data_IF_786534723302
#
_entry.id   IF_786534723302
#
_cell.length_a   1.000
_cell.length_b   1.000
_cell.length_c   1.000
_cell.angle_alpha   90.00
_cell.angle_beta   90.00
_cell.angle_gamma   90.00
#
_symmetry.space_group_name_H-M   'P 1'
#
loop_
_entity.id
_entity.type
_entity.pdbx_description
1 polymer ?
#
# COMPACT_ATOMS: atom_id res chain seq x y z
N UNK A 1 9.84 34.31 7.81
CA UNK A 1 8.81 34.09 6.93
C UNK A 1 7.77 35.00 6.01
N UNK A 2 8.00 34.75 4.70
CA UNK A 2 7.05 35.80 3.80
C UNK A 2 6.39 34.99 3.27
N UNK A 3 5.12 34.93 3.41
CA UNK A 3 4.23 34.31 2.43
C UNK A 3 3.93 35.12 1.35
N UNK A 4 3.81 33.98 0.40
CA UNK A 4 3.57 34.76 -1.08
C UNK A 4 2.30 34.47 -1.81
N UNK A 5 1.55 35.44 -2.13
CA UNK A 5 0.19 35.01 -2.32
C UNK A 5 -0.31 34.17 -3.78
N UNK A 6 -0.96 32.97 -3.81
CA UNK A 6 -1.02 32.42 -5.17
C UNK A 6 -2.32 33.41 -5.94
N UNK A 7 -1.72 33.34 -7.24
CA UNK A 7 -2.80 33.87 -8.14
C UNK A 7 -3.34 32.73 -8.82
N UNK A 8 -5.10 33.55 -9.31
CA UNK A 8 -5.82 32.34 -9.39
C UNK A 8 -5.93 32.11 -11.17
N UNK A 9 -5.51 30.68 -11.63
CA UNK A 9 -5.12 30.26 -12.77
C UNK A 9 -7.12 30.44 -13.50
N UNK A 10 -7.35 31.61 -13.93
CA UNK A 10 -8.70 32.05 -14.99
C UNK A 10 -8.97 31.02 -16.34
N UNK A 11 -10.32 30.45 -15.51
CA UNK A 11 -10.28 29.21 -17.17
C UNK A 11 -11.00 29.76 -18.10
N UNK A 12 -10.62 29.47 -19.12
CA UNK A 12 -11.10 30.57 -20.81
C UNK A 12 -11.67 29.33 -21.40
N UNK A 13 -12.76 29.55 -20.98
CA UNK A 13 -13.96 28.28 -22.08
C UNK A 13 -14.09 28.90 -23.55
N UNK A 14 -13.75 28.03 -24.30
CA UNK A 14 -13.71 28.03 -26.39
C UNK A 14 -14.88 27.45 -26.21
N UNK A 15 -15.78 28.42 -26.48
CA UNK A 15 -17.06 27.97 -27.43
C UNK A 15 -16.88 27.46 -28.56
N UNK A 16 -17.28 26.66 -28.88
CA UNK A 16 -17.13 25.86 -30.50
C UNK A 16 -18.36 26.58 -31.04
N UNK A 17 -18.30 27.13 -31.85
CA UNK A 17 -19.54 28.02 -33.02
C UNK A 17 -19.68 26.97 -34.36
N UNK A 18 -20.40 26.65 -34.37
CA UNK A 18 -21.22 25.97 -35.37
C UNK A 18 -21.25 26.72 -37.08
N UNK A 19 -20.84 26.28 -37.34
CA UNK A 19 -20.55 27.29 -39.30
C UNK A 19 -21.34 25.72 -40.28
N UNK A 20 -22.60 25.39 -40.49
CA UNK A 20 -23.14 25.22 -41.55
C UNK A 20 -22.43 25.68 -42.55
N UNK A 21 -21.54 25.00 -43.39
CA UNK A 21 -21.49 25.42 -44.89
C UNK A 21 -22.30 24.54 -45.94
N UNK A 22 -23.46 24.46 -46.11
CA UNK A 22 -24.05 24.63 -47.78
C UNK A 22 -23.21 25.01 -48.44
N UNK A 23 -22.36 24.24 -49.57
CA UNK A 23 -21.83 24.09 -50.68
C UNK A 23 -22.53 23.05 -51.55
N UNK A 24 -23.16 23.56 -52.56
CA UNK A 24 -23.69 22.68 -53.60
C UNK A 24 -22.78 21.85 -54.42
N UNK A 25 -22.76 21.05 -54.54
CA UNK A 25 -22.12 20.20 -55.76
C UNK A 25 -22.87 19.94 -56.80
N UNK A 26 -22.43 19.96 -58.21
CA UNK A 26 -23.81 19.71 -59.39
C UNK A 26 -23.45 18.29 -59.98
N UNK A 27 -24.13 17.87 -60.24
CA UNK A 27 -24.28 16.35 -60.62
C UNK A 27 -23.84 16.22 -62.14
N UNK A 28 -22.36 15.13 -61.82
CA UNK A 28 -22.14 14.56 -62.91
C UNK A 28 -22.60 12.99 -63.48
N UNK A 29 -23.23 13.27 -64.08
CA UNK A 29 -23.86 12.17 -65.04
C UNK A 29 -22.79 11.36 -65.26
N UNK A 30 -22.48 10.04 -64.61
CA UNK A 30 -21.28 9.07 -65.68
C UNK A 30 -22.41 8.02 -65.63
N UNK A 31 -23.10 7.78 -67.13
CA UNK A 31 -23.70 6.51 -67.16
C UNK A 31 -22.53 5.24 -66.82
N UNK A 32 -22.59 4.37 -66.05
CA UNK A 32 -21.57 3.28 -66.38
C UNK A 32 -22.84 1.88 -66.50
N UNK A 33 -23.04 1.38 -67.42
CA UNK A 33 -23.69 0.25 -68.29
C UNK A 33 -23.25 -1.21 -67.53
N UNK A 34 -24.53 -1.50 -66.78
CA UNK A 34 -24.10 -3.18 -66.47
C UNK A 34 -23.95 -3.77 -67.59
N UNK A 35 -22.78 -4.88 -67.59
CA UNK A 35 -22.77 -6.12 -67.89
C UNK A 35 -22.50 -6.83 -67.15
N UNK A 36 -23.41 -8.38 -67.12
CA UNK A 36 -23.30 -9.76 -66.54
C UNK A 36 -22.40 -10.02 -67.52
N UNK A 37 -20.93 -10.46 -66.85
CA UNK A 37 -20.64 -12.00 -67.05
C UNK A 37 -20.58 -12.71 -65.94
N UNK A 38 -19.79 -13.72 -66.11
CA UNK A 38 -20.17 -14.88 -65.25
C UNK A 38 -19.44 -15.21 -64.46
N UNK A 39 -19.34 -15.62 -63.23
CA UNK A 39 -18.72 -16.63 -62.25
C UNK A 39 -17.75 -18.04 -63.10
N UNK A 40 -16.56 -17.62 -63.43
CA UNK A 40 -15.90 -18.53 -64.18
C UNK A 40 -14.92 -18.97 -62.34
N UNK A 41 -15.05 -19.54 -61.61
CA UNK A 41 -13.85 -20.19 -60.77
C UNK A 41 -12.78 -20.64 -61.23
N UNK A 42 -11.41 -19.15 -60.36
CA UNK A 42 -10.38 -19.33 -60.89
C UNK A 42 -10.00 -20.27 -59.36
N UNK A 43 -9.88 -21.60 -59.75
CA UNK A 43 -9.00 -22.20 -59.01
C UNK A 43 -7.66 -21.45 -58.81
N UNK A 44 -7.28 -21.09 -57.33
CA UNK A 44 -5.93 -20.90 -56.51
C UNK A 44 -4.92 -21.25 -56.66
N UNK A 45 -3.90 -21.04 -57.28
CA UNK A 45 -2.84 -22.72 -57.12
C UNK A 45 -2.44 -21.99 -55.27
N UNK A 46 -2.46 -23.23 -54.53
CA UNK A 46 -1.99 -23.18 -53.31
C UNK A 46 -0.64 -22.31 -52.76
N UNK A 47 -0.38 -21.37 -52.61
CA UNK A 47 0.86 -21.32 -52.37
C UNK A 47 1.72 -22.17 -51.50
N UNK A 48 2.72 -22.35 -51.77
CA UNK A 48 3.33 -23.44 -51.11
C UNK A 48 4.11 -22.44 -49.85
N UNK A 49 4.70 -23.18 -48.81
CA UNK A 49 5.02 -22.70 -47.52
C UNK A 49 6.15 -21.85 -48.08
N UNK A 50 6.34 -20.36 -48.19
CA UNK A 50 7.19 -20.02 -47.53
C UNK A 50 8.20 -20.09 -46.90
N UNK A 51 9.16 -20.84 -47.03
CA UNK A 51 10.42 -20.64 -46.25
C UNK A 51 10.58 -19.98 -45.20
N UNK A 52 10.52 -20.49 -43.76
CA UNK A 52 10.92 -19.24 -42.71
C UNK A 52 12.07 -19.32 -42.92
N UNK A 53 11.91 -17.57 -42.99
CA UNK A 53 13.59 -17.14 -43.05
C UNK A 53 13.99 -17.00 -41.44
N UNK A 54 14.92 -17.21 -41.23
CA UNK A 54 15.22 -17.49 -39.98
C UNK A 54 15.13 -15.93 -39.99
N UNK A 55 14.60 -15.56 -38.65
CA UNK A 55 14.49 -14.05 -37.90
C UNK A 55 15.80 -14.05 -36.97
N UNK A 56 16.71 -14.31 -37.72
CA UNK A 56 18.15 -13.43 -36.98
C UNK A 56 17.65 -12.04 -36.83
N UNK A 57 17.56 -11.21 -35.88
CA UNK A 57 17.48 -10.00 -35.54
C UNK A 57 18.58 -9.09 -36.12
N UNK A 58 18.47 -8.22 -36.67
CA UNK A 58 19.12 -7.22 -38.01
C UNK A 58 20.57 -6.48 -37.02
N UNK A 59 21.58 -7.22 -37.27
CA UNK A 59 22.44 -6.50 -36.24
C UNK A 59 23.35 -5.61 -36.95
N UNK A 60 22.63 -4.49 -36.38
CA UNK A 60 22.88 -3.11 -36.49
C UNK A 60 23.67 -2.18 -36.33
N UNK A 61 24.51 -2.85 -35.02
CA UNK A 61 25.59 -2.39 -34.04
C UNK A 61 27.32 -3.17 -35.05
N UNK A 62 27.32 -4.13 -35.29
CA UNK A 62 28.18 -4.34 -36.70
C UNK A 62 28.25 -3.38 -37.81
N UNK A 63 27.10 -2.67 -38.21
CA UNK A 63 27.15 -2.31 -39.21
C UNK A 63 27.62 -0.56 -39.12
N UNK A 64 27.33 -0.13 -37.61
CA UNK A 64 27.68 1.18 -36.92
C UNK A 64 29.45 1.36 -37.11
N UNK A 65 29.90 -0.19 -36.48
CA UNK A 65 31.58 -0.23 -36.37
C UNK A 65 31.80 0.12 -37.93
N UNK A 66 31.58 -0.49 -38.98
CA UNK A 66 32.20 -0.78 -40.14
C UNK A 66 31.63 0.72 -40.74
N UNK A 67 30.89 1.65 -40.32
CA UNK A 67 30.66 3.40 -40.75
C UNK A 67 31.74 4.05 -40.02
N UNK A 68 31.63 3.87 -38.41
CA UNK A 68 32.78 4.41 -37.88
C UNK A 68 34.35 4.23 -38.50
N UNK A 69 34.44 3.16 -38.01
CA UNK A 69 35.66 2.41 -39.20
C UNK A 69 35.65 3.20 -40.21
N UNK A 70 35.26 3.44 -40.96
CA UNK A 70 35.28 4.16 -42.48
C UNK A 70 35.51 5.40 -42.41
N UNK A 71 34.52 6.29 -41.53
CA UNK A 71 35.19 7.32 -40.89
C UNK A 71 36.28 7.66 -40.57
N UNK A 72 37.32 6.82 -39.75
CA UNK A 72 38.23 7.33 -39.22
C UNK A 72 39.51 6.59 -40.61
N UNK A 73 38.90 5.88 -41.23
CA UNK A 73 40.14 5.61 -42.62
C UNK A 73 40.12 6.83 -43.34
N UNK A 74 39.05 7.40 -43.50
CA UNK A 74 38.96 8.21 -44.78
C UNK A 74 39.58 9.72 -43.90
N UNK A 75 39.83 9.87 -42.53
CA UNK A 75 40.18 11.12 -42.00
C UNK A 75 41.57 10.80 -41.87
N UNK A 76 41.78 9.37 -42.01
CA UNK A 76 43.45 9.05 -41.70
C UNK A 76 43.92 9.41 -43.42
N UNK A 77 42.94 8.95 -44.15
CA UNK A 77 43.21 9.28 -45.94
C UNK A 77 43.67 10.60 -46.03
N UNK A 78 42.83 11.39 -45.26
CA UNK A 78 42.90 13.08 -46.20
C UNK A 78 44.49 14.00 -45.10
N UNK A 79 44.35 12.95 -43.85
CA UNK A 79 45.55 13.24 -42.56
C UNK A 79 46.96 12.87 -43.78
N UNK A 80 47.29 11.93 -44.26
CA UNK A 80 48.28 11.89 -45.14
C UNK A 80 48.29 12.72 -46.40
N UNK A 81 47.05 13.05 -46.89
CA UNK A 81 47.31 13.55 -48.17
C UNK A 81 47.42 15.06 -47.93
N UNK A 82 47.28 15.49 -46.67
CA UNK A 82 47.54 17.17 -46.53
C UNK A 82 48.93 16.72 -45.95
N UNK A 83 50.02 16.44 -45.49
CA UNK A 83 51.02 16.40 -45.23
C UNK A 83 51.65 16.15 -46.44
N UNK A 84 51.57 15.43 -47.52
CA UNK A 84 52.14 14.87 -48.82
C UNK A 84 51.81 16.01 -49.72
N UNK A 85 50.76 16.77 -49.55
CA UNK A 85 50.57 18.21 -50.01
C UNK A 85 51.69 19.52 -49.36
N UNK A 86 52.17 19.17 -48.54
CA UNK A 86 53.09 20.46 -48.29
C UNK A 86 54.43 20.70 -49.07
N UNK A 87 54.99 19.28 -49.45
CA UNK A 87 55.92 19.02 -50.38
C UNK A 87 55.74 19.30 -51.59
N UNK A 88 54.85 19.65 -52.32
CA UNK A 88 54.35 20.15 -53.34
C UNK A 88 54.12 22.05 -53.80
N UNK A 89 54.95 22.04 -54.83
CA UNK A 89 54.78 23.85 -55.33
C UNK A 89 53.48 24.62 -55.22
N UNK A 90 52.52 23.99 -55.58
CA UNK A 90 50.92 24.29 -55.25
C UNK A 90 50.32 23.74 -54.00
N UNK A 91 50.96 23.97 -52.93
CA UNK A 91 50.33 23.53 -51.54
C UNK A 91 48.65 23.64 -52.13
N UNK A 92 47.96 24.50 -51.73
CA UNK A 92 46.71 25.81 -51.70
C UNK A 92 45.98 24.06 -52.86
N UNK A 93 46.05 24.38 -53.95
CA UNK A 93 45.34 23.38 -55.10
C UNK A 93 45.23 22.28 -54.59
N UNK A 94 46.98 21.51 -54.24
CA UNK A 94 46.52 20.04 -53.87
C UNK A 94 45.50 19.91 -52.08
N UNK A 95 45.80 20.73 -51.30
CA UNK A 95 44.83 21.12 -50.00
C UNK A 95 43.13 20.86 -50.37
N UNK A 96 42.60 22.05 -51.70
CA UNK A 96 42.08 21.78 -52.21
C UNK A 96 40.99 20.77 -52.61
N UNK A 97 41.92 19.76 -53.59
CA UNK A 97 41.51 18.79 -54.12
C UNK A 97 41.71 17.67 -53.00
N UNK A 98 42.67 17.48 -51.66
CA UNK A 98 42.74 17.15 -50.79
C UNK A 98 40.85 16.71 -49.72
N UNK A 99 40.58 17.67 -49.74
CA UNK A 99 39.32 18.50 -48.90
C UNK A 99 37.78 17.97 -50.36
N UNK A 100 38.29 17.98 -51.17
CA UNK A 100 37.07 17.67 -52.04
C UNK A 100 37.08 16.24 -52.02
N UNK A 101 38.06 15.34 -52.62
CA UNK A 101 38.09 13.85 -51.95
C UNK A 101 37.87 13.44 -50.91
N UNK A 102 37.97 14.10 -49.94
CA UNK A 102 37.43 13.77 -48.28
C UNK A 102 35.96 13.77 -48.12
N UNK A 103 35.53 15.07 -48.68
CA UNK A 103 34.31 15.68 -48.74
C UNK A 103 33.32 14.11 -49.39
N UNK A 104 33.35 13.79 -50.45
CA UNK A 104 33.17 12.95 -51.17
C UNK A 104 32.78 11.34 -50.72
N UNK A 105 34.08 11.02 -49.90
CA UNK A 105 34.42 9.97 -49.21
C UNK A 105 32.94 9.91 -48.13
N UNK A 106 33.19 10.88 -47.30
CA UNK A 106 32.27 11.75 -45.98
C UNK A 106 30.90 11.13 -46.57
N UNK A 107 30.76 11.93 -47.22
CA UNK A 107 28.96 12.23 -47.93
C UNK A 107 28.60 10.24 -48.47
N UNK A 108 29.41 10.31 -48.96
CA UNK A 108 29.01 8.28 -49.19
C UNK A 108 28.83 7.93 -48.05
N UNK A 109 29.62 7.93 -47.02
CA UNK A 109 29.17 7.26 -45.71
C UNK A 109 28.51 7.80 -45.11
N UNK A 110 27.87 9.23 -45.16
CA UNK A 110 26.85 9.77 -44.36
C UNK A 110 25.51 9.47 -44.93
N UNK A 111 25.21 9.16 -46.52
CA UNK A 111 24.33 8.03 -47.04
C UNK A 111 23.66 6.91 -46.19
N UNK A 112 24.56 6.08 -45.93
CA UNK A 112 24.34 4.39 -45.77
C UNK A 112 24.61 4.54 -44.21
N UNK A 113 25.27 5.89 -43.45
CA UNK A 113 24.26 5.88 -41.77
C UNK A 113 23.37 6.53 -41.82
N UNK A 114 22.45 7.40 -42.55
CA UNK A 114 20.91 7.45 -43.14
C UNK A 114 20.35 6.37 -43.17
N UNK A 115 20.39 5.73 -43.90
CA UNK A 115 19.87 4.59 -44.39
C UNK A 115 20.14 3.37 -43.39
N UNK A 116 21.01 3.25 -42.51
CA UNK A 116 20.89 2.32 -41.35
C UNK A 116 19.76 2.86 -40.32
N UNK A 117 19.84 4.32 -40.09
CA UNK A 117 18.91 4.74 -39.20
C UNK A 117 17.77 4.89 -39.69
N UNK A 118 17.91 5.08 -40.85
CA UNK A 118 16.00 4.95 -41.47
C UNK A 118 15.32 3.17 -40.87
N UNK A 119 16.73 2.69 -41.39
CA UNK A 119 15.73 1.12 -41.32
C UNK A 119 16.02 0.76 -39.26
N UNK A 120 16.50 1.00 -39.11
CA UNK A 120 16.65 1.13 -37.16
C UNK A 120 14.82 1.80 -36.62
N UNK A 121 14.73 2.91 -36.98
CA UNK A 121 13.48 3.11 -36.89
C UNK A 121 12.42 2.77 -37.87
N UNK A 122 12.65 2.44 -38.48
CA UNK A 122 11.31 1.01 -39.35
C UNK A 122 11.19 -0.13 -38.27
N UNK A 123 12.67 -0.65 -37.86
CA UNK A 123 12.54 -1.88 -37.35
C UNK A 123 11.76 -1.61 -36.12
N UNK A 124 12.04 -0.34 -35.00
CA UNK A 124 11.47 0.02 -33.90
C UNK A 124 9.81 0.09 -33.77
N UNK A 125 9.80 0.48 -35.13
CA UNK A 125 8.38 0.71 -35.53
C UNK A 125 7.03 -0.03 -35.24
N UNK A 126 7.72 -1.29 -36.34
CA UNK A 126 7.56 -2.72 -36.49
C UNK A 126 7.39 -3.13 -35.18
N UNK A 127 8.09 -3.68 -34.48
CA UNK A 127 8.25 -4.49 -32.69
C UNK A 127 7.30 -2.85 -32.14
N UNK A 128 7.19 -2.06 -32.23
CA UNK A 128 5.91 -1.21 -31.70
C UNK A 128 4.60 -1.93 -31.66
N UNK A 129 4.29 -2.27 -32.98
CA UNK A 129 2.74 -2.31 -33.93
C UNK A 129 2.89 -3.88 -33.55
N UNK A 130 4.23 -4.55 -33.21
CA UNK A 130 3.35 -5.90 -33.11
C UNK A 130 3.20 -6.51 -31.48
N UNK A 131 4.14 -5.37 -30.84
CA UNK A 131 3.53 -5.68 -28.72
C UNK A 131 2.25 -4.98 -29.05
N UNK A 132 2.01 -3.40 -29.62
CA UNK A 132 0.53 -3.12 -29.47
C UNK A 132 -0.27 -4.25 -30.26
N UNK A 133 -0.45 -5.07 -31.65
CA UNK A 133 -1.18 -5.82 -31.44
C UNK A 133 -1.70 -6.78 -30.51
N UNK A 134 -0.41 -7.53 -30.05
CA UNK A 134 -0.49 -8.51 -29.31
C UNK A 134 -1.01 -8.51 -27.62
N UNK A 135 -1.31 -6.99 -27.23
CA UNK A 135 -1.27 -6.84 -26.00
C UNK A 135 -3.13 -6.26 -26.41
N UNK A 136 -3.51 -6.10 -27.69
CA UNK A 136 -5.44 -5.70 -27.84
C UNK A 136 -5.30 -7.22 -28.15
N UNK A 137 -4.86 -7.91 -28.64
CA UNK A 137 -5.37 -9.46 -28.91
C UNK A 137 -5.66 -10.22 -27.52
N UNK A 138 -4.96 -9.50 -26.59
CA UNK A 138 -4.67 -10.40 -25.43
C UNK A 138 -5.76 -9.45 -24.34
N UNK A 139 -6.06 -8.01 -24.63
CA UNK A 139 -6.95 -7.36 -24.09
C UNK A 139 -8.23 -7.94 -24.52
N UNK A 140 -8.47 -8.40 -25.93
CA UNK A 140 -10.05 -8.42 -26.27
C UNK A 140 -10.49 -9.68 -26.28
N UNK A 141 -9.15 -11.06 -26.07
CA UNK A 141 -9.22 -11.87 -25.36
C UNK A 141 -10.10 -12.53 -23.86
N UNK A 142 -9.27 -11.15 -23.02
CA UNK A 142 -9.53 -11.15 -21.47
C UNK A 142 -10.69 -10.65 -21.72
N UNK A 143 -11.34 -9.78 -22.65
CA UNK A 143 -12.79 -8.38 -22.36
C UNK A 143 -13.94 -9.67 -21.22
N UNK A 144 -14.22 -10.76 -22.15
CA UNK A 144 -15.59 -11.46 -21.28
C UNK A 144 -14.86 -11.57 -19.66
N UNK A 145 -14.22 -12.40 -19.25
CA UNK A 145 -13.67 -12.04 -18.45
C UNK A 145 -13.83 -11.16 -17.52
N UNK A 146 -13.16 -10.09 -17.76
CA UNK A 146 -13.13 -8.71 -17.25
C UNK A 146 -14.56 -8.10 -16.67
N UNK A 147 -15.30 -8.23 -18.02
CA UNK A 147 -17.08 -7.78 -17.63
C UNK A 147 -17.36 -8.98 -17.09
N UNK A 148 -17.42 -10.41 -16.83
CA UNK A 148 -18.11 -10.83 -16.21
C UNK A 148 -17.75 -10.41 -14.54
N UNK A 149 -16.39 -10.36 -14.50
CA UNK A 149 -16.04 -9.99 -13.03
C UNK A 149 -16.08 -8.75 -12.79
N UNK A 150 -15.84 -7.46 -13.72
CA UNK A 150 -17.30 -6.35 -13.05
C UNK A 150 -18.82 -6.25 -13.27
N UNK A 151 -19.65 -7.16 -13.54
CA UNK A 151 -20.70 -7.73 -13.02
C UNK A 151 -20.95 -8.51 -11.67
N UNK A 152 -20.21 -9.21 -11.72
CA UNK A 152 -19.91 -9.89 -10.07
C UNK A 152 -19.81 -9.20 -9.33
N UNK A 153 -18.95 -8.21 -9.40
CA UNK A 153 -18.58 -6.76 -8.29
C UNK A 153 -19.22 -6.08 -8.02
N UNK A 154 -20.18 -5.50 -8.91
CA UNK A 154 -21.45 -4.69 -9.21
C UNK A 154 -22.40 -5.15 -8.40
N UNK A 155 -22.84 -6.96 -8.74
CA UNK A 155 -23.89 -7.69 -7.97
C UNK A 155 -23.27 -7.94 -6.69
N UNK A 156 -22.22 -8.15 -5.59
CA UNK A 156 -22.11 -8.43 -4.62
C UNK A 156 -21.91 -7.30 -3.80
N UNK A 157 -21.27 -5.85 -4.79
CA UNK A 157 -21.69 -4.65 -3.86
C UNK A 157 -23.00 -4.70 -3.42
N UNK A 158 -24.09 -4.71 -4.85
CA UNK A 158 -25.39 -4.67 -4.49
C UNK A 158 -26.05 -5.16 -3.44
N UNK A 159 -25.76 -6.77 -2.95
CA UNK A 159 -26.06 -7.37 -2.10
C UNK A 159 -25.38 -6.99 -0.65
N UNK A 160 -23.97 -6.54 -0.62
CA UNK A 160 -23.85 -6.01 0.21
C UNK A 160 -24.48 -5.46 0.82
N UNK A 161 -24.67 -4.06 0.45
CA UNK A 161 -25.39 -2.54 0.71
C UNK A 161 -26.81 -3.57 0.89
N UNK A 162 -27.69 -4.00 0.37
CA UNK A 162 -28.57 -4.56 1.12
C UNK A 162 -28.88 -5.23 2.23
N UNK A 163 -27.69 -6.31 2.62
CA UNK A 163 -27.54 -6.83 3.71
C UNK A 163 -26.78 -5.72 4.87
N UNK A 164 -26.48 -4.83 4.55
CA UNK A 164 -26.12 -3.79 5.23
C UNK A 164 -27.40 -3.19 5.73
N UNK A 165 -28.37 -3.04 4.60
CA UNK A 165 -29.73 -2.00 5.73
C UNK A 165 -30.06 -3.03 6.48
N UNK A 166 -30.52 -4.40 5.95
CA UNK A 166 -31.39 -4.86 6.58
C UNK A 166 -30.68 -5.58 7.94
N UNK A 167 -29.18 -5.45 7.97
CA UNK A 167 -28.85 -5.67 9.42
C UNK A 167 -28.58 -4.44 10.20
N UNK A 168 -28.79 -2.95 9.94
CA UNK A 168 -29.24 -2.03 10.67
C UNK A 168 -30.81 -1.83 10.55
N UNK A 169 -31.78 -2.17 10.19
CA UNK A 169 -33.00 -2.73 10.39
C UNK A 169 -33.16 -3.27 11.39
N UNK A 170 -32.95 -4.35 11.58
CA UNK A 170 -32.64 -5.15 12.88
C UNK A 170 -31.95 -5.19 13.95
N UNK A 171 -30.87 -4.80 13.95
CA UNK A 171 -30.21 -4.06 15.50
C UNK A 171 -31.17 -2.65 15.74
N UNK A 172 -32.03 -1.61 14.80
CA UNK A 172 -32.83 -1.00 15.00
C UNK A 172 -34.25 -1.62 15.63
N UNK A 173 -34.58 -2.45 14.90
CA UNK A 173 -36.00 -3.51 16.04
C UNK A 173 -35.57 -4.36 17.04
N UNK A 174 -34.08 -4.86 17.27
CA UNK A 174 -33.44 -4.96 18.59
C UNK A 174 -33.02 -4.11 19.53
N UNK A 175 -33.15 -2.85 19.47
CA UNK A 175 -32.30 -2.08 19.86
C UNK A 175 -33.55 -1.73 21.22
N UNK A 176 -34.53 -1.64 22.09
CA UNK A 176 -35.66 -1.69 22.92
C UNK A 176 -34.78 -2.79 23.52
N UNK A 177 -34.91 -4.00 23.30
CA UNK A 177 -35.23 -5.62 23.27
C UNK A 177 -33.45 -5.42 24.48
N UNK A 178 -32.17 -4.81 23.30
CA UNK A 178 -30.98 -5.19 23.69
C UNK A 178 -30.70 -3.81 25.30
N UNK A 179 -31.79 -2.34 25.10
CA UNK A 179 -31.89 -1.76 26.06
C UNK A 179 -32.57 -2.49 27.56
N UNK A 180 -33.26 -2.85 27.21
CA UNK A 180 -34.23 -3.71 28.60
C UNK A 180 -33.23 -4.64 28.98
N UNK A 181 -32.68 -5.43 28.27
CA UNK A 181 -31.35 -6.46 28.71
C UNK A 181 -30.06 -6.14 28.88
N UNK A 182 -29.78 -4.54 28.87
CA UNK A 182 -28.70 -4.12 29.16
C UNK A 182 -29.48 -3.59 30.64
N UNK A 183 -30.26 -2.99 31.16
CA UNK A 183 -30.68 -2.40 32.17
C UNK A 183 -31.16 -3.85 33.62
N UNK A 184 -31.41 -4.58 32.86
CA UNK A 184 -32.02 -6.23 33.80
C UNK A 184 -30.16 -6.61 34.10
N UNK A 185 -29.44 -6.47 33.02
CA UNK A 185 -28.13 -7.16 33.07
C UNK A 185 -26.97 -5.78 34.49
N UNK A 186 -27.06 -4.39 34.39
CA UNK A 186 -26.24 -3.74 35.48
C UNK A 186 -27.56 -3.52 36.90
N UNK A 187 -28.94 -3.72 36.93
CA UNK A 187 -29.70 -4.12 37.90
C UNK A 187 -29.20 -5.59 38.68
N UNK A 188 -28.84 -6.35 38.07
CA UNK A 188 -28.48 -7.61 38.48
C UNK A 188 -26.57 -8.05 39.30
N UNK A 189 -26.11 -6.98 38.52
CA UNK A 189 -24.61 -6.19 38.75
C UNK A 189 -24.39 -5.63 40.15
N UNK A 190 -25.68 -4.94 40.33
CA UNK A 190 -26.14 -3.39 41.26
C UNK A 190 -26.16 -4.56 42.81
N UNK A 191 -26.94 -5.13 42.41
CA UNK A 191 -27.85 -6.31 43.36
C UNK A 191 -26.28 -7.18 44.09
N UNK A 192 -25.47 -7.68 43.05
CA UNK A 192 -24.35 -8.66 43.26
C UNK A 192 -23.38 -7.55 44.37
N UNK A 193 -23.44 -6.49 44.07
CA UNK A 193 -22.25 -5.42 44.65
C UNK A 193 -22.63 -5.49 45.85
N UNK A 194 -23.75 -4.75 45.96
CA UNK A 194 -24.30 -4.43 46.92
C UNK A 194 -24.32 -5.75 48.33
N UNK A 195 -24.85 -6.96 47.72
CA UNK A 195 -24.68 -8.20 48.54
C UNK A 195 -23.18 -8.47 49.10
N UNK A 196 -21.94 -8.79 48.54
CA UNK A 196 -20.90 -8.12 48.63
C UNK A 196 -20.22 -7.48 49.73
N UNK A 197 -20.65 -6.12 49.66
CA UNK A 197 -20.60 -4.79 50.50
C UNK A 197 -21.15 -5.50 51.83
N UNK A 198 -22.15 -5.67 51.77
CA UNK A 198 -22.97 -6.45 52.73
C UNK A 198 -22.82 -7.22 53.52
N UNK A 199 -21.96 -8.59 53.05
CA UNK A 199 -21.62 -9.60 53.21
C UNK A 199 -19.97 -9.29 53.80
N UNK A 200 -19.15 -8.36 53.16
CA UNK A 200 -18.01 -7.69 53.79
C UNK A 200 -18.16 -6.41 55.06
N UNK A 201 -19.06 -6.18 55.38
CA UNK A 201 -19.27 -5.11 56.54
C UNK A 201 -19.93 -6.03 57.48
N UNK A 202 -20.48 -6.99 57.42
CA UNK A 202 -20.84 -7.98 58.41
C UNK A 202 -19.92 -9.15 58.80
N UNK A 203 -18.70 -9.13 57.88
CA UNK A 203 -17.78 -9.93 58.23
C UNK A 203 -16.25 -8.88 58.75
N UNK A 204 -16.81 -7.65 58.15
CA UNK A 204 -15.76 -6.56 59.28
C UNK A 204 -16.48 -6.81 60.75
N UNK A 205 -17.95 -6.39 61.05
CA UNK A 205 -18.31 -6.11 62.23
C UNK A 205 -18.32 -7.08 63.09
N UNK A 206 -18.66 -8.59 62.46
CA UNK A 206 -18.36 -10.13 63.55
C UNK A 206 -16.88 -9.81 63.60
N UNK A 207 -16.07 -9.44 62.70
CA UNK A 207 -14.47 -10.10 63.41
C UNK A 207 -14.15 -8.97 64.13
N UNK A 208 -14.87 -7.50 64.55
CA UNK A 208 -14.00 -6.40 65.25
C UNK A 208 -15.05 -6.52 66.59
N UNK A 209 -16.24 -7.35 66.79
CA UNK A 209 -17.05 -8.06 68.09
C UNK A 209 -15.64 -9.55 68.54
N UNK A 210 -15.54 -9.52 67.47
CA UNK A 210 -14.36 -11.41 68.02
C UNK A 210 -12.93 -10.64 68.57
N UNK A 211 -12.86 -9.34 67.94
CA UNK A 211 -11.41 -8.84 68.51
C UNK A 211 -11.93 -8.70 69.72
N UNK A 212 -12.96 -7.62 70.02
CA UNK A 212 -13.53 -7.21 71.43
C UNK A 212 -13.71 -8.29 72.38
N UNK A 213 -14.13 -9.30 72.08
CA UNK A 213 -14.20 -10.34 72.86
C UNK A 213 -13.53 -11.07 73.54
N UNK A 214 -12.16 -10.94 72.34
CA UNK A 214 -10.81 -11.68 72.56
C UNK A 214 -10.13 -10.55 73.45
N UNK A 215 -10.18 -9.09 73.33
CA UNK A 215 -9.33 -8.18 74.56
C UNK A 215 -10.20 -8.50 75.70
N UNK A 216 -11.40 -8.55 75.80
CA UNK A 216 -12.32 -8.89 77.03
C UNK A 216 -12.13 -10.09 78.36
N UNK A 217 -11.48 -11.31 77.24
CA UNK A 217 -10.88 -12.28 77.64
C UNK A 217 -9.62 -12.27 77.96
N UNK A 218 -8.66 -11.83 77.45
CA UNK A 218 -7.35 -11.61 77.74
C UNK A 218 -7.13 -10.44 78.99
N UNK A 219 -7.81 -9.24 79.58
CA UNK A 219 -8.18 -8.46 80.27
C UNK A 219 -8.50 -8.96 81.82
N UNK A 220 -9.73 -10.28 81.81
CA UNK A 220 -10.26 -10.94 82.37
C UNK A 220 -9.38 -12.15 82.92
N UNK A 221 -8.31 -12.44 82.47
CA UNK A 221 -7.34 -13.62 82.50
C UNK A 221 -6.33 -12.75 83.20
N UNK A 222 -5.92 -11.50 82.95
CA UNK A 222 -4.36 -10.85 83.42
C UNK A 222 -5.36 -10.52 85.23
N UNK A 223 -6.73 -10.11 85.20
CA UNK A 223 -7.23 -9.21 86.15
C UNK A 223 -7.37 -10.64 87.54
N UNK A 224 -7.84 -11.64 86.79
CA UNK A 224 -7.48 -12.91 87.48
C UNK A 224 -6.33 -13.46 88.31
N UNK A 225 -5.15 -12.99 87.31
CA UNK A 225 -4.31 -13.48 87.85
C UNK A 225 -3.53 -12.26 88.71
N UNK A 226 -3.59 -11.32 87.97
CA UNK A 226 -3.55 -10.05 89.76
C UNK A 226 -4.38 -10.26 90.76
N UNK A 227 -5.54 -10.36 90.72
CA UNK A 227 -6.70 -10.86 92.01
C UNK A 227 -6.02 -11.83 92.71
N UNK A 228 -5.00 -13.02 92.26
CA UNK A 228 -4.58 -14.48 92.66
C UNK A 228 -3.60 -13.43 93.38
N UNK A 229 -2.59 -13.02 92.92
CA UNK A 229 -1.27 -12.10 93.67
C UNK A 229 -2.05 -11.47 94.57
N UNK A 230 -2.76 -10.58 94.24
CA UNK A 230 -3.14 -9.73 95.70
C UNK A 230 -3.83 -11.07 96.86
N UNK A 231 -4.58 -11.35 96.43
CA UNK A 231 -5.25 -12.66 97.57
C UNK A 231 -3.86 -13.11 98.25
N UNK A 232 -2.70 -13.62 97.75
CA UNK A 232 -1.59 -14.63 98.10
C UNK A 232 -0.63 -13.32 98.77
N UNK A 233 -0.37 -11.97 98.38
CA UNK A 233 0.35 -11.12 99.14
C UNK A 233 -0.38 -10.81 100.34
N UNK A 234 -1.95 -10.77 100.51
CA UNK A 234 -2.89 -10.32 101.76
C UNK A 234 -2.27 -11.56 102.41
N UNK A 235 -2.51 -12.85 102.25
CA UNK A 235 -2.41 -13.68 103.09
C UNK A 235 -1.05 -13.97 103.50
N UNK A 236 -0.09 -13.76 103.16
CA UNK A 236 1.58 -13.92 103.84
C UNK A 236 1.37 -12.31 104.07
N UNK A 237 0.68 -11.16 104.09
CA UNK A 237 0.84 -10.24 104.80
C UNK A 237 0.03 -10.48 105.81
N UNK A 238 -0.78 -11.53 106.09
CA UNK A 238 -1.42 -11.94 107.32
C UNK A 238 -1.01 -12.69 108.32
N UNK A 239 0.00 -13.34 107.54
CA UNK A 239 0.72 -14.73 108.42
C UNK A 239 1.88 -13.67 108.93
N UNK A 240 2.67 -12.53 108.17
CA UNK A 240 3.75 -11.87 108.74
C UNK A 240 3.19 -11.17 109.99
N UNK A 241 2.10 -10.70 109.73
CA UNK A 241 1.29 -10.21 110.63
C UNK A 241 1.22 -10.57 111.83
N UNK A 242 0.39 -11.94 112.00
CA UNK A 242 -0.06 -12.60 112.73
C UNK A 242 1.76 -13.10 113.16
N UNK A 243 2.98 -13.41 112.85
CA UNK A 243 4.10 -13.78 113.56
C UNK A 243 4.43 -12.96 114.25
N UNK A 244 4.54 -11.56 113.69
CA UNK A 244 5.27 -10.27 114.80
C UNK A 244 4.28 -10.48 115.55
N UNK A 245 2.98 -10.23 115.73
CA UNK A 245 2.36 -10.99 117.00
C UNK A 245 2.56 -12.20 117.78
N UNK A 246 3.04 -13.06 117.39
CA UNK A 246 3.68 -14.15 118.27
C UNK A 246 5.16 -13.97 118.90
N UNK A 247 5.80 -12.95 118.28
CA UNK A 247 6.98 -12.50 118.35
C UNK A 247 6.74 -11.27 119.57
N UNK A 248 5.82 -10.42 119.52
CA UNK A 248 5.04 -9.54 120.92
C UNK A 248 4.82 -10.69 122.04
N UNK A 249 4.33 -11.46 121.36
CA UNK A 249 3.30 -12.31 122.79
C UNK A 249 4.72 -13.87 123.08
N UNK A 250 5.62 -13.53 123.96
CA UNK A 250 6.03 -14.67 124.94
C UNK A 250 5.40 -14.44 126.17
N UNK A 251 5.39 -15.16 127.12
CA UNK A 251 4.65 -14.24 128.50
C UNK A 251 5.63 -14.58 129.66
N UNK A 252 4.76 -13.48 130.54
CA UNK A 252 5.02 -13.61 132.04
C UNK A 252 4.74 -11.99 132.58
N UNK A 253 3.60 -12.38 133.85
CA UNK A 253 4.02 -11.45 134.82
C UNK A 253 2.55 -10.28 135.25
N UNK A 254 2.15 -11.27 136.09
CA UNK A 254 0.77 -10.55 136.93
C UNK A 254 -0.61 -10.58 136.37
#
# INVERSE_FOLDING_TARGET
>A
MRIMPTLPFSARCRAAARHASRLVLPAFMLTFAVLAAPAWGQSQPAAAPAAAVPVTPPDFGAEHDRITSAKSWAEYRYAQAERACYDKFLVTRCIDKAKDARRTELHSIRERELALDEAERADRAARRDQERAIRDAQYNAERPQREAAEQKNRTDFANKQEQQRLNEAQRQADAPQRAANAQAAAKKQSDYDAKLKAAQEQGAANAAKRAESVKQFQEKQQDAVKRQKELDERREQTKRRNEQNQNNTSPLGF
#
